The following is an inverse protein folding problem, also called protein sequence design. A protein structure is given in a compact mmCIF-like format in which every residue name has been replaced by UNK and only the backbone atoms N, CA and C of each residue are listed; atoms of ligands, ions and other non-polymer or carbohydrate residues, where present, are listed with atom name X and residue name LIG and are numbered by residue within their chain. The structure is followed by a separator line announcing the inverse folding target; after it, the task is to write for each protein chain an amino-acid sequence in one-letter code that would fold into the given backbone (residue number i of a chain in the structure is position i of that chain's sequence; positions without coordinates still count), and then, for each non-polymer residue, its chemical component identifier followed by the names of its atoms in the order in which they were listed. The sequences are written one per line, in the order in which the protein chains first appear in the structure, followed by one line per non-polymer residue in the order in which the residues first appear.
data_IF_428385556305
#
_entry.id   IF_428385556305
#
_cell.length_a   1.000
_cell.length_b   1.000
_cell.length_c   1.000
_cell.angle_alpha   90.00
_cell.angle_beta   90.00
_cell.angle_gamma   90.00
#
_symmetry.space_group_name_H-M   'P 1'
#
loop_
_entity.id
_entity.type
_entity.pdbx_description
1 polymer ?
#
# COMPACT_ATOMS: atom_id res chain seq x y z
N UNK A 1 -23.87 -18.06 2.26
CA UNK A 1 -23.19 -16.68 2.40
C UNK A 1 -21.99 -16.92 0.88
N UNK A 2 -22.12 -15.81 0.08
CA UNK A 2 -21.36 -15.71 -1.18
C UNK A 2 -20.26 -15.88 -0.95
N UNK A 3 -19.56 -16.90 -1.64
CA UNK A 3 -17.41 -16.72 -1.66
C UNK A 3 -16.92 -15.94 -1.47
N UNK A 4 -16.34 -15.41 -0.33
CA UNK A 4 -15.73 -13.71 -0.50
C UNK A 4 -14.48 -14.00 -1.58
N UNK A 5 -14.24 -13.11 -2.23
CA UNK A 5 -13.18 -13.37 -3.47
C UNK A 5 -12.30 -13.74 -2.92
N UNK A 6 -11.30 -14.10 -3.66
CA UNK A 6 -9.90 -14.66 -3.50
C UNK A 6 -9.17 -13.26 -2.86
N UNK A 7 -7.94 -13.20 -2.36
CA UNK A 7 -7.32 -11.94 -2.36
C UNK A 7 -6.11 -11.58 -3.52
N UNK A 8 -6.39 -10.46 -4.20
CA UNK A 8 -5.43 -10.26 -5.44
C UNK A 8 -4.40 -9.13 -4.22
N UNK A 9 -4.91 -8.28 -3.54
CA UNK A 9 -3.48 -7.39 -2.98
C UNK A 9 -3.00 -8.10 -1.29
N UNK A 10 -2.07 -7.82 -1.05
CA UNK A 10 -1.73 -8.31 0.39
C UNK A 10 -1.27 -7.30 1.07
N UNK A 11 -1.66 -6.65 1.94
CA UNK A 11 -1.39 -5.48 3.33
C UNK A 11 -0.86 -6.30 4.41
N UNK A 12 0.45 -5.61 4.36
CA UNK A 12 1.67 -6.47 5.28
C UNK A 12 2.10 -5.61 6.47
N UNK A 13 1.67 -5.70 7.28
CA UNK A 13 2.35 -4.89 8.67
C UNK A 13 3.82 -5.60 9.60
N UNK A 14 4.34 -4.79 9.93
CA UNK A 14 5.42 -5.22 10.94
C UNK A 14 4.85 -5.01 12.29
N UNK A 15 3.94 -4.58 12.91
CA UNK A 15 3.79 -4.58 14.28
C UNK A 15 1.80 -4.17 13.80
N UNK A 16 1.11 -4.71 14.79
CA UNK A 16 -0.78 -4.22 14.93
C UNK A 16 -0.80 -3.18 14.98
N UNK A 17 0.27 -1.86 15.84
CA UNK A 17 0.22 -0.47 16.08
C UNK A 17 0.34 0.79 14.73
N UNK A 18 0.75 -0.68 13.38
CA UNK A 18 0.77 0.31 12.44
C UNK A 18 -0.69 0.37 11.70
N UNK A 19 -1.73 -0.69 12.02
CA UNK A 19 -3.03 -0.80 11.83
C UNK A 19 -3.80 0.80 11.06
N UNK A 20 -3.42 1.68 12.32
CA UNK A 20 -3.86 3.02 11.93
C UNK A 20 -3.89 3.67 10.51
N UNK A 21 -2.51 3.27 10.50
CA UNK A 21 -1.93 3.79 9.17
C UNK A 21 -2.36 3.14 7.89
N UNK A 22 -1.83 1.90 8.14
CA UNK A 22 -2.31 0.57 7.33
C UNK A 22 -3.99 0.72 6.41
N UNK A 23 -4.68 0.82 7.02
CA UNK A 23 -6.01 1.26 7.08
C UNK A 23 -6.54 1.88 6.16
N UNK A 24 -5.83 3.08 5.72
CA UNK A 24 -6.24 3.72 4.76
C UNK A 24 -5.80 3.01 3.60
N UNK A 25 -5.06 2.35 3.74
CA UNK A 25 -4.82 1.57 2.09
C UNK A 25 -5.91 0.50 2.29
N UNK A 26 -6.68 0.07 2.91
CA UNK A 26 -7.71 -0.76 2.96
C UNK A 26 -8.90 -0.38 2.40
N UNK A 27 -9.16 1.32 2.97
CA UNK A 27 -10.15 1.84 2.07
C UNK A 27 -10.41 2.03 0.87
N UNK A 28 -9.19 2.31 0.88
CA UNK A 28 -8.73 2.76 -0.96
C UNK A 28 -9.03 1.38 -1.95
N UNK A 29 -8.48 0.03 -1.30
CA UNK A 29 -9.02 -1.20 -1.99
C UNK A 29 -10.50 -1.42 -1.58
N UNK A 30 -11.06 -1.18 -0.63
CA UNK A 30 -12.66 -1.22 -0.87
C UNK A 30 -13.37 -0.05 -1.65
N UNK A 31 -12.93 0.76 -1.98
CA UNK A 31 -13.38 2.11 -2.80
C UNK A 31 -13.34 1.16 -4.02
N UNK A 32 -12.27 0.58 -4.86
CA UNK A 32 -12.16 0.09 -5.79
C UNK A 32 -13.03 -1.68 -5.62
N UNK A 33 -13.37 -1.99 -5.27
CA UNK A 33 -13.89 -3.25 -4.82
C UNK A 33 -12.26 -4.09 -5.07
N UNK A 34 -11.42 -4.00 -4.72
CA UNK A 34 -10.11 -4.79 -4.93
C UNK A 34 -10.25 -5.87 -3.57
N UNK A 35 -10.07 -6.89 -3.70
CA UNK A 35 -9.97 -8.18 -3.11
C UNK A 35 -8.64 -8.33 -2.45
N UNK A 36 -8.85 -7.95 -0.82
CA UNK A 36 -7.00 -7.77 -0.20
C UNK A 36 -6.93 -8.91 1.16
N UNK A 37 -6.08 -8.77 1.33
CA UNK A 37 -6.19 -9.59 2.89
C UNK A 37 -5.16 -8.43 4.00
N UNK A 38 -5.03 -8.73 5.08
CA UNK A 38 -4.07 -8.32 5.94
C UNK A 38 -3.33 -9.63 6.28
N UNK A 39 -1.95 -9.11 6.44
CA UNK A 39 -1.10 -10.04 7.02
C UNK A 39 -0.32 -9.03 8.07
N UNK A 40 0.04 -10.08 9.63
CA UNK A 40 0.60 -9.30 10.11
C UNK A 40 1.92 -10.47 10.60
N UNK A 41 3.37 -9.88 10.47
CA UNK A 41 4.37 -10.81 10.56
C UNK A 41 5.75 -9.45 10.84
N UNK A 42 7.09 -10.09 11.22
CA UNK A 42 8.16 -8.81 11.07
C UNK A 42 9.39 -9.47 10.98
N UNK A 43 9.68 -9.20 10.21
CA UNK A 43 10.95 -9.40 9.42
C UNK A 43 12.38 -9.36 10.79
N UNK A 44 12.36 -9.17 11.81
CA UNK A 44 13.35 -9.22 12.96
C UNK A 44 12.84 -10.46 14.13
N UNK A 45 11.19 -10.25 14.25
CA UNK A 45 10.82 -11.46 15.46
C UNK A 45 10.24 -12.72 14.70
N UNK A 46 9.92 -12.79 13.59
CA UNK A 46 9.93 -13.84 13.02
C UNK A 46 9.95 -13.97 11.83
N UNK A 47 11.40 -14.08 11.36
CA UNK A 47 11.74 -14.27 10.15
C UNK A 47 11.41 -15.11 8.81
N UNK A 48 11.54 -16.29 9.89
CA UNK A 48 10.97 -17.55 8.88
C UNK A 48 9.40 -17.46 8.46
N UNK A 49 8.58 -17.10 9.35
CA UNK A 49 7.22 -16.40 9.09
C UNK A 49 7.06 -15.70 7.74
N UNK A 50 7.90 -14.47 7.73
CA UNK A 50 8.11 -13.41 6.45
C UNK A 50 8.60 -13.84 5.25
N UNK A 51 9.56 -15.06 5.12
CA UNK A 51 10.13 -15.52 4.04
C UNK A 51 9.13 -16.36 3.55
N UNK A 52 8.55 -17.40 4.48
CA UNK A 52 7.53 -18.42 3.49
C UNK A 52 6.16 -17.64 3.45
N UNK A 53 5.37 -16.38 4.12
CA UNK A 53 4.58 -16.01 3.57
C UNK A 53 4.96 -15.35 2.14
N UNK A 54 6.11 -14.62 2.00
CA UNK A 54 6.86 -13.96 1.05
C UNK A 54 6.79 -14.97 -0.05
N UNK A 55 7.56 -16.11 -0.06
CA UNK A 55 7.87 -17.33 -1.13
C UNK A 55 6.30 -17.83 -1.76
N UNK A 56 5.35 -18.06 -0.88
CA UNK A 56 4.09 -18.29 -1.08
C UNK A 56 3.29 -16.93 -2.00
N UNK A 57 3.54 -16.52 -1.27
CA UNK A 57 2.16 -15.41 -2.03
C UNK A 57 1.81 -15.22 -3.45
N UNK A 58 2.56 -15.26 -4.14
CA UNK A 58 2.53 -15.44 -5.76
C UNK A 58 1.14 -16.83 -6.10
N UNK A 59 1.35 -17.98 -5.26
CA UNK A 59 0.90 -19.41 -5.63
C UNK A 59 -0.23 -18.99 -5.11
N UNK A 60 -0.80 -17.66 -4.52
CA UNK A 60 -2.20 -17.98 -3.89
C UNK A 60 -3.17 -17.18 -4.48
N UNK A 61 -2.26 -16.48 -5.43
CA UNK A 61 -2.89 -15.60 -6.46
C UNK A 61 -2.97 -13.78 -6.48
N UNK A 62 -1.90 -13.83 -5.11
CA UNK A 62 -1.41 -12.37 -4.84
C UNK A 62 -0.94 -11.92 -6.25
N UNK A 63 -1.04 -10.51 -6.84
CA UNK A 63 -0.57 -9.52 -7.16
C UNK A 63 0.40 -8.65 -7.32
N UNK A 64 0.06 -7.98 -6.16
CA UNK A 64 0.52 -7.05 -5.27
C UNK A 64 0.95 -7.09 -3.70
N UNK A 65 1.65 -6.40 -3.44
CA UNK A 65 2.02 -6.64 -1.60
C UNK A 65 2.15 -4.87 -1.15
N UNK A 66 1.77 -4.67 -0.27
CA UNK A 66 1.44 -3.27 0.32
C UNK A 66 2.27 -3.36 1.41
N UNK A 67 3.51 -3.29 1.98
CA UNK A 67 3.89 -3.18 3.43
C UNK A 67 4.20 -1.86 3.81
N UNK A 68 3.57 -2.17 5.32
CA UNK A 68 4.14 -1.03 6.60
C UNK A 68 4.86 -1.55 7.27
N UNK A 69 5.74 -0.48 7.39
CA UNK A 69 6.59 -0.80 9.26
C UNK A 69 7.28 0.54 9.40
N UNK A 70 7.13 0.83 10.26
CA UNK A 70 8.37 1.95 10.82
C UNK A 70 9.55 1.33 12.20
N UNK A 71 10.32 2.87 12.63
CA UNK A 71 11.54 2.49 13.05
C UNK A 71 12.50 2.36 12.17
N UNK A 72 13.42 0.95 12.10
CA UNK A 72 14.06 0.04 11.27
C UNK A 72 13.36 -1.00 10.21
N UNK A 73 12.86 0.00 9.32
CA UNK A 73 11.80 -0.45 8.72
C UNK A 73 11.99 -1.61 7.16
N UNK A 74 12.84 -2.97 7.87
CA UNK A 74 13.24 -3.80 6.40
C UNK A 74 12.55 -4.72 6.10
N UNK A 75 10.74 -4.70 6.70
CA UNK A 75 10.31 -5.85 5.93
C UNK A 75 9.67 -5.76 5.13
N UNK A 76 9.78 -4.73 4.00
CA UNK A 76 9.16 -4.33 2.71
C UNK A 76 10.22 -4.96 1.86
N UNK A 77 11.94 -4.74 2.27
CA UNK A 77 13.41 -4.93 1.56
C UNK A 77 13.20 -6.75 1.67
N UNK A 78 13.16 -7.04 2.85
CA UNK A 78 13.05 -8.27 3.08
C UNK A 78 12.34 -9.22 2.10
N UNK A 79 10.75 -8.74 2.44
CA UNK A 79 9.61 -9.42 1.45
C UNK A 79 10.29 -9.00 -0.16
N UNK A 80 10.59 -8.37 -0.23
CA UNK A 80 11.09 -8.07 -2.25
C UNK A 80 12.28 -8.93 -2.32
N UNK A 81 13.19 -9.29 -1.65
CA UNK A 81 14.32 -10.26 -1.80
C UNK A 81 13.70 -11.50 -1.91
N UNK A 82 12.40 -12.03 -1.42
CA UNK A 82 11.94 -13.43 -1.51
C UNK A 82 10.94 -13.57 -2.66
N UNK A 83 10.58 -12.45 -3.41
CA UNK A 83 9.15 -12.87 -4.30
C UNK A 83 9.70 -12.02 -5.31
N UNK A 84 8.99 -11.97 -6.53
CA UNK A 84 9.14 -11.24 -7.86
C UNK A 84 8.01 -10.70 -7.92
N UNK A 85 6.98 -10.11 -7.24
CA UNK A 85 5.46 -9.78 -6.94
C UNK A 85 6.26 -8.32 -7.34
N UNK A 86 5.39 -6.75 -7.35
CA UNK A 86 5.42 -5.92 -6.74
C UNK A 86 5.43 -5.69 -5.81
N UNK A 87 6.43 -5.06 -4.94
CA UNK A 87 6.42 -4.77 -3.21
C UNK A 87 6.44 -3.09 -3.43
N UNK A 88 5.61 -2.48 -2.86
CA UNK A 88 5.42 -0.89 -2.57
C UNK A 88 5.23 -1.30 -0.75
N UNK A 89 6.51 -0.08 -0.13
CA UNK A 89 6.49 0.24 0.95
C UNK A 89 6.11 1.27 1.48
N UNK A 90 5.51 1.22 2.56
CA UNK A 90 4.97 2.17 3.05
C UNK A 90 6.05 2.89 4.41
N UNK A 91 6.89 4.00 4.47
CA UNK A 91 7.14 3.82 5.90
C UNK A 91 6.24 4.80 6.76
N UNK A 92 6.03 4.22 8.40
CA UNK A 92 5.09 4.37 9.27
C UNK A 92 6.32 5.42 10.37
N UNK A 93 5.72 6.23 10.87
CA UNK A 93 5.75 6.94 11.72
C UNK A 93 6.02 6.41 13.05
N UNK A 94 6.77 5.84 13.50
CA UNK A 94 6.44 5.26 14.91
C UNK A 94 7.40 5.46 15.79
N UNK A 95 8.62 6.37 16.03
CA UNK A 95 9.56 7.19 16.26
C UNK A 95 9.78 8.23 16.44
N UNK A 96 10.54 8.83 18.12
CA UNK A 96 10.55 10.24 17.54
C UNK A 96 11.68 11.22 15.96
N UNK A 97 11.88 10.01 15.31
CA UNK A 97 12.56 10.45 14.00
C UNK A 97 11.05 10.83 13.21
N UNK A 98 10.36 10.49 12.99
CA UNK A 98 8.70 10.90 12.66
C UNK A 98 8.67 10.13 11.55
N UNK A 99 9.11 8.99 10.98
CA UNK A 99 9.39 8.40 10.61
C UNK A 99 10.23 8.26 9.24
N UNK A 100 11.35 9.37 9.62
CA UNK A 100 12.46 9.38 8.83
C UNK A 100 13.46 8.22 8.61
N UNK A 101 13.55 7.60 9.56
CA UNK A 101 13.83 6.36 9.80
C UNK A 101 13.66 5.50 9.11
N UNK A 102 12.21 5.10 9.38
CA UNK A 102 11.55 4.18 8.17
C UNK A 102 11.40 4.58 6.84
N UNK A 103 11.55 5.82 6.52
CA UNK A 103 11.72 6.24 4.97
C UNK A 103 12.96 5.76 4.38
N UNK A 104 13.85 6.08 5.14
CA UNK A 104 15.25 5.62 4.83
C UNK A 104 15.84 4.51 4.42
N UNK A 105 15.29 3.72 5.54
CA UNK A 105 15.37 2.18 6.09
C UNK A 105 14.46 1.13 4.13
N UNK A 106 13.30 2.45 3.88
CA UNK A 106 12.51 1.21 3.09
C UNK A 106 13.02 1.89 1.23
N UNK A 107 13.33 3.14 0.79
CA UNK A 107 13.76 3.56 -0.16
C UNK A 107 15.19 3.27 -0.21
N UNK A 108 16.21 2.76 0.48
CA UNK A 108 17.69 2.68 0.23
C UNK A 108 18.08 1.55 -0.05
N UNK A 109 17.50 1.01 -1.18
CA UNK A 109 17.40 -0.72 -1.70
C UNK A 109 18.67 -0.84 -2.32
N UNK A 110 19.16 -1.72 -2.22
CA UNK A 110 20.24 -2.06 -2.91
C UNK A 110 19.70 -2.43 -4.75
N UNK A 111 20.83 -2.23 -5.86
CA UNK A 111 20.33 -2.61 -7.09
C UNK A 111 19.96 -3.98 -7.19
N UNK A 112 18.94 -3.90 -7.94
CA UNK A 112 18.06 -5.54 -8.13
C UNK A 112 16.87 -5.99 -6.74
N UNK A 113 17.06 -5.68 -6.14
CA UNK A 113 15.77 -5.48 -4.98
C UNK A 113 14.88 -4.43 -4.97
N UNK A 114 13.86 -4.44 -5.71
CA UNK A 114 12.98 -2.42 -5.59
C UNK A 114 12.33 -2.80 -4.87
N UNK A 115 12.32 -2.06 -4.03
CA UNK A 115 10.54 -1.35 -3.14
C UNK A 115 10.05 0.20 -3.87
N UNK A 116 8.79 0.10 -4.13
CA UNK A 116 7.88 0.56 -4.54
C UNK A 116 7.79 1.73 -3.00
N UNK A 117 8.25 2.70 -2.93
CA UNK A 117 8.79 3.20 -1.55
C UNK A 117 7.41 4.38 -1.56
N UNK A 118 6.51 4.91 -0.77
CA UNK A 118 5.45 5.47 -0.53
C UNK A 118 6.29 7.01 -0.05
N UNK A 119 5.03 7.97 0.45
CA UNK A 119 5.23 9.08 1.56
C UNK A 119 5.28 8.37 2.69
N UNK A 120 5.35 9.03 3.73
CA UNK A 120 5.27 8.36 5.22
C UNK A 120 4.00 8.65 5.63
N UNK A 121 3.13 7.95 6.37
CA UNK A 121 2.12 7.73 6.81
C UNK A 121 1.04 7.31 6.31
N UNK A 122 -0.26 8.13 6.81
CA UNK A 122 -1.48 7.53 6.18
C UNK A 122 -1.61 8.34 4.49
N UNK A 123 -1.17 9.24 4.23
CA UNK A 123 -1.33 9.99 2.53
C UNK A 123 0.09 8.59 2.15
N UNK A 124 0.96 7.87 2.57
CA UNK A 124 1.65 7.09 1.83
C UNK A 124 0.80 6.06 1.63
N UNK A 125 0.48 5.60 2.65
CA UNK A 125 -0.54 4.31 2.84
C UNK A 125 -1.55 4.39 1.97
N UNK A 126 -2.52 5.27 1.49
CA UNK A 126 -3.24 5.61 0.54
C UNK A 126 -2.68 5.68 -0.60
N UNK A 127 -2.07 6.36 -1.44
CA UNK A 127 -1.05 6.24 -2.22
C UNK A 127 -0.60 4.76 -2.92
N UNK A 128 -0.16 3.85 -1.82
CA UNK A 128 0.24 2.65 -2.12
C UNK A 128 -0.65 1.33 -2.72
N UNK A 129 -1.93 2.02 -2.17
CA UNK A 129 -3.11 1.17 -2.74
C UNK A 129 -3.69 1.91 -4.12
N UNK A 130 -3.72 2.84 -4.39
CA UNK A 130 -4.24 3.66 -5.37
C UNK A 130 -2.58 3.34 -6.52
N UNK A 131 -1.49 3.24 -6.16
CA UNK A 131 -0.31 2.64 -7.25
C UNK A 131 -0.95 1.14 -7.44
N UNK A 132 -1.12 0.31 -6.10
CA UNK A 132 -1.65 -1.17 -6.47
C UNK A 132 -2.34 -1.41 -7.55
N UNK A 133 -4.07 -0.59 -7.30
CA UNK A 133 -5.02 -0.41 -8.06
C UNK A 133 -4.49 0.15 -9.38
N UNK A 134 -3.45 1.03 -9.92
CA UNK A 134 -3.03 1.44 -11.13
C UNK A 134 -2.43 0.02 -11.86
N UNK A 135 -1.67 -0.67 -11.25
CA UNK A 135 -0.74 -1.87 -11.45
C UNK A 135 -2.09 -2.91 -11.81
N UNK A 136 -2.68 -3.25 -11.41
CA UNK A 136 -4.05 -3.95 -11.85
C UNK A 136 -4.71 -3.44 -12.96
N UNK A 137 -4.92 -2.56 -13.21
CA UNK A 137 -5.30 -1.31 -13.97
C UNK A 137 -4.81 -1.74 -15.27
N UNK A 138 -3.58 -2.27 -15.47
CA UNK A 138 -3.25 -2.30 -16.90
C UNK A 138 -3.83 -3.51 -17.32
N UNK A 139 -4.13 -4.40 -16.97
CA UNK A 139 -5.35 -5.64 -17.45
C UNK A 139 -6.48 -5.66 -17.10
N UNK A 140 -7.21 -4.48 -16.59
CA UNK A 140 -8.59 -4.35 -16.10
C UNK A 140 -8.98 -3.08 -16.31
N UNK A 141 -10.26 -3.11 -17.68
CA UNK A 141 -10.69 -2.12 -18.25
C UNK A 141 -11.57 -1.67 -17.40
N UNK A 142 -12.41 -2.21 -16.65
CA UNK A 142 -13.52 -1.59 -15.58
C UNK A 142 -12.84 -1.15 -15.04
N UNK A 143 -11.62 -1.33 -13.80
CA UNK A 143 -10.39 -0.91 -13.13
C UNK A 143 -9.98 0.09 -13.37
N UNK A 144 -9.69 0.27 -14.61
CA UNK A 144 -9.01 1.78 -15.32
C UNK A 144 -10.32 3.03 -15.79
N UNK A 145 -11.24 2.45 -15.75
CA UNK A 145 -12.74 3.16 -15.85
C UNK A 145 -12.62 4.00 -14.47
N UNK A 146 -12.73 3.11 -13.44
CA UNK A 146 -13.25 3.67 -12.31
C UNK A 146 -11.94 4.59 -11.57
N UNK A 147 -10.61 3.96 -12.28
CA UNK A 147 -9.33 5.14 -11.84
C UNK A 147 -9.54 6.85 -12.36
N UNK A 148 -9.84 6.87 -13.57
CA UNK A 148 -10.55 7.69 -14.51
C UNK A 148 -11.28 8.83 -13.86
N UNK A 149 -12.84 7.96 -13.53
CA UNK A 149 -13.64 8.94 -12.70
C UNK A 149 -12.97 9.37 -11.46
N UNK A 150 -12.42 8.61 -10.63
CA UNK A 150 -11.54 9.16 -8.87
C UNK A 150 -10.65 10.18 -9.72
N UNK A 151 -9.78 10.46 -10.46
CA UNK A 151 -8.78 11.48 -10.93
C UNK A 151 -10.00 12.47 -11.50
N UNK A 152 -11.11 12.63 -12.08
CA UNK A 152 -12.10 13.54 -12.57
C UNK A 152 -12.42 14.22 -11.21
N UNK A 153 -12.75 13.28 -10.17
CA UNK A 153 -13.60 13.87 -9.08
C UNK A 153 -12.61 14.47 -8.24
N UNK A 154 -11.53 14.29 -8.24
CA UNK A 154 -10.46 14.88 -7.50
C UNK A 154 -10.65 16.65 -8.06
N UNK A 155 -10.40 16.48 -9.31
CA UNK A 155 -9.89 18.07 -10.25
C UNK A 155 -11.45 18.41 -9.73
N UNK A 156 -12.83 17.77 -10.06
CA UNK A 156 -13.53 18.82 -9.55
C UNK A 156 -13.61 18.96 -8.39
N UNK A 157 -13.23 18.08 -7.35
CA UNK A 157 -13.04 19.04 -5.56
C UNK A 157 -12.26 20.15 -5.15
N UNK A 158 -11.55 20.05 -6.43
CA UNK A 158 -10.54 21.58 -5.96
C UNK A 158 -10.93 22.88 -6.46
N UNK A 159 -11.90 22.24 -7.69
CA UNK A 159 -12.48 23.52 -8.27
C UNK A 159 -13.20 24.23 -7.69
N UNK A 160 -14.27 23.02 -6.62
CA UNK A 160 -15.80 23.14 -5.82
C UNK A 160 -15.06 24.22 -4.52
N UNK A 161 -13.76 23.70 -4.17
CA UNK A 161 -12.76 24.64 -2.87
C UNK A 161 -12.10 25.76 -3.25
N UNK A 162 -11.96 25.86 -4.54
CA UNK A 162 -12.17 27.39 -5.16
C UNK A 162 -12.93 28.05 -5.17
N UNK A 163 -13.87 27.61 -5.91
CA UNK A 163 -15.28 28.87 -6.23
C UNK A 163 -15.95 28.80 -4.45
N UNK A 164 -15.69 28.15 -3.52
CA UNK A 164 -16.14 28.58 -1.91
C UNK A 164 -15.32 28.98 -1.43
N UNK A 165 -13.86 29.23 -1.88
CA UNK A 165 -12.91 29.99 -1.10
C UNK A 165 -12.96 31.68 -1.62
N UNK A 166 -13.30 31.59 -2.60
CA UNK A 166 -13.47 33.08 -3.57
C UNK A 166 -15.12 33.73 -2.96
N UNK A 167 -15.65 33.31 -2.56
CA UNK A 167 -17.44 33.12 -2.23
C UNK A 167 -18.00 33.24 -3.61
N UNK A 168 -17.60 32.81 -4.81
CA UNK A 168 -18.28 32.61 -5.65
C UNK A 168 -19.33 31.33 -5.71
N UNK A 169 -20.76 31.40 -4.48
CA UNK A 169 -21.78 30.52 -4.55
C UNK A 169 -22.72 30.72 -6.07
N UNK A 170 -22.61 29.85 -6.41
CA UNK A 170 -23.92 29.27 -7.41
C UNK A 170 -25.20 29.23 -6.85
#
# INVERSE_FOLDING_TARGET
MAPKAEPIVSVVMGSDSDLPVMEESTKILEQFAVPYELFLTSAHRSPARTTTFAKNTAQRGIKVIIVGAGAAAHLAGVIASETLLPVIGVPVDATSLKGLDALLATVQMPGGIPVATMAIGKAGARNAALFAVRILALENETMRNSLIKFVDNMAKDVAIKHENLMGIRS
#
